data_IF_841161601110
#
_entry.id   IF_841161601110
#
_cell.length_a   1.000
_cell.length_b   1.000
_cell.length_c   1.000
_cell.angle_alpha   90.00
_cell.angle_beta   90.00
_cell.angle_gamma   90.00
#
_symmetry.space_group_name_H-M   'P 1'
#
loop_
_entity.id
_entity.type
_entity.pdbx_description
1 polymer ?
#
# COMPACT_ATOMS: atom_id res chain seq x y z
N UNK A 1 -12.88 5.69 11.39
CA UNK A 1 -14.17 5.89 11.46
C UNK A 1 -14.56 4.26 11.42
N UNK A 2 -14.46 3.93 9.91
CA UNK A 2 -14.81 2.15 9.66
C UNK A 2 -14.33 1.50 10.75
N UNK A 3 -13.03 0.99 11.01
CA UNK A 3 -12.14 0.15 12.03
C UNK A 3 -12.92 0.46 13.02
N UNK A 4 -12.87 1.40 13.74
CA UNK A 4 -13.42 2.06 14.66
C UNK A 4 -14.59 1.71 15.01
N UNK A 5 -15.42 1.55 13.69
CA UNK A 5 -16.99 1.00 14.17
C UNK A 5 -16.91 -0.37 14.30
N UNK A 6 -16.20 -1.20 13.68
CA UNK A 6 -16.20 -2.55 13.38
C UNK A 6 -15.59 -3.30 15.02
N UNK A 7 -14.34 -2.30 15.39
CA UNK A 7 -13.97 -3.18 17.10
C UNK A 7 -14.90 -2.37 17.62
N UNK A 8 -15.94 -2.18 17.67
CA UNK A 8 -17.03 -1.83 18.57
C UNK A 8 -18.35 -3.05 18.58
N UNK A 9 -18.60 -3.07 17.14
CA UNK A 9 -19.83 -3.65 16.66
C UNK A 9 -19.35 -5.33 16.70
N UNK A 10 -18.21 -6.03 16.72
CA UNK A 10 -18.05 -7.33 16.06
C UNK A 10 -16.74 -7.59 17.39
N UNK A 11 -16.54 -8.56 17.66
CA UNK A 11 -15.61 -9.73 18.59
C UNK A 11 -14.60 -9.36 18.34
N UNK A 12 -13.06 -9.09 18.75
CA UNK A 12 -11.84 -9.31 18.28
C UNK A 12 -11.82 -10.50 17.72
N UNK A 13 -11.99 -11.31 17.74
CA UNK A 13 -12.00 -12.68 16.85
C UNK A 13 -12.59 -12.51 15.32
N UNK A 14 -13.67 -11.85 15.41
CA UNK A 14 -14.07 -12.13 14.15
C UNK A 14 -13.18 -10.46 13.04
N UNK A 15 -12.92 -9.28 14.21
CA UNK A 15 -12.28 -8.37 13.23
C UNK A 15 -11.03 -9.03 13.02
N UNK A 16 -10.30 -9.38 13.84
CA UNK A 16 -8.82 -10.11 13.58
C UNK A 16 -8.53 -11.01 12.04
N UNK A 17 -9.95 -12.04 12.16
CA UNK A 17 -9.89 -12.72 11.20
C UNK A 17 -10.48 -12.69 9.72
N UNK A 18 -11.24 -11.15 9.67
CA UNK A 18 -11.84 -11.24 8.82
C UNK A 18 -11.04 -9.73 7.75
N UNK A 19 -10.08 -8.67 8.84
CA UNK A 19 -9.00 -7.96 8.55
C UNK A 19 -7.74 -8.72 7.94
N UNK A 20 -7.52 -10.23 8.28
CA UNK A 20 -6.65 -11.00 7.48
C UNK A 20 -7.07 -11.52 6.08
N UNK A 21 -8.23 -11.37 6.02
CA UNK A 21 -8.69 -11.92 4.57
C UNK A 21 -8.76 -10.54 3.92
N UNK A 22 -9.45 -9.47 4.42
CA UNK A 22 -8.81 -8.25 3.62
C UNK A 22 -7.47 -7.81 3.06
N UNK A 23 -6.51 -8.57 3.85
CA UNK A 23 -5.23 -7.76 3.73
C UNK A 23 -4.67 -8.71 2.96
N UNK A 24 -5.34 -10.17 2.65
CA UNK A 24 -4.96 -11.25 2.00
C UNK A 24 -5.52 -10.86 0.44
N UNK A 25 -6.60 -10.57 0.21
CA UNK A 25 -7.37 -10.49 -0.45
C UNK A 25 -6.40 -8.85 -1.64
N UNK A 26 -5.82 -7.76 -0.28
CA UNK A 26 -5.40 -6.69 -1.07
C UNK A 26 -3.90 -6.85 -1.63
N UNK A 27 -3.01 -8.08 -0.32
CA UNK A 27 -1.83 -8.43 -0.87
C UNK A 27 -1.76 -9.00 -2.05
N UNK A 28 -2.79 -9.89 -2.78
CA UNK A 28 -2.43 -11.21 -3.68
C UNK A 28 -3.24 -9.70 -4.99
N UNK A 29 -4.23 -8.96 -4.99
CA UNK A 29 -3.99 -7.94 -5.90
C UNK A 29 -3.19 -7.21 -6.12
N UNK A 30 -2.43 -6.44 -5.04
CA UNK A 30 -1.03 -5.41 -5.33
C UNK A 30 -0.35 -6.32 -6.12
N UNK A 31 0.10 -7.47 -5.92
CA UNK A 31 1.07 -8.28 -6.42
C UNK A 31 0.50 -8.94 -8.11
N UNK A 32 -0.66 -8.74 -8.74
CA UNK A 32 -0.95 -9.04 -9.58
C UNK A 32 -1.12 -7.87 -10.43
N UNK A 33 -1.55 -7.02 -9.88
CA UNK A 33 -1.42 -5.45 -10.60
C UNK A 33 -0.32 -5.18 -11.27
N UNK A 34 1.34 -5.96 -11.72
CA UNK A 34 2.23 -5.72 -12.23
C UNK A 34 2.55 -4.32 -12.25
N UNK A 35 1.83 -3.24 -11.22
CA UNK A 35 2.34 -1.92 -11.52
C UNK A 35 1.69 -1.01 -12.64
N UNK A 36 0.72 -2.10 -13.20
CA UNK A 36 -0.29 -1.46 -14.25
C UNK A 36 -0.98 -0.59 -14.13
N UNK A 37 -1.16 0.52 -12.57
CA UNK A 37 -1.96 1.70 -12.66
C UNK A 37 -1.03 2.68 -12.99
N UNK A 38 0.50 2.41 -12.59
CA UNK A 38 1.11 3.67 -12.80
C UNK A 38 1.37 3.71 -14.50
N UNK A 39 1.38 2.83 -14.88
CA UNK A 39 1.44 2.53 -16.22
C UNK A 39 0.04 3.46 -17.43
N UNK A 40 -0.61 3.25 -16.13
CA UNK A 40 -2.34 3.88 -17.23
C UNK A 40 -1.95 4.96 -16.88
N UNK A 41 -1.43 6.05 -15.90
CA UNK A 41 -1.19 7.26 -15.40
C UNK A 41 -0.23 7.68 -16.67
N UNK A 42 0.52 7.53 -16.70
CA UNK A 42 1.63 7.69 -17.73
C UNK A 42 1.41 7.48 -19.13
N UNK A 43 0.78 6.31 -19.84
CA UNK A 43 0.73 6.23 -20.83
C UNK A 43 -0.55 5.99 -21.54
N UNK A 44 -1.26 6.85 -20.74
CA UNK A 44 -2.82 6.79 -21.60
C UNK A 44 -2.84 8.36 -22.43
N UNK A 45 -2.31 9.00 -21.85
CA UNK A 45 -2.48 10.47 -21.81
C UNK A 45 -1.95 10.60 -23.53
N UNK A 46 -0.91 9.79 -23.62
CA UNK A 46 -0.08 9.50 -24.97
C UNK A 46 -0.44 8.12 -26.13
N UNK A 47 -1.54 7.64 -25.80
CA UNK A 47 -1.78 6.60 -26.25
C UNK A 47 -2.49 6.87 -27.64
N UNK A 48 -3.04 8.15 -27.82
CA UNK A 48 -4.20 8.33 -29.14
C UNK A 48 -5.23 7.16 -29.18
N UNK A 49 -5.61 6.96 -30.59
CA UNK A 49 -6.29 5.82 -30.90
C UNK A 49 -5.83 3.81 -30.11
N UNK A 50 -4.62 3.83 -29.55
CA UNK A 50 -4.75 2.84 -28.78
C UNK A 50 -5.08 2.72 -27.06
N UNK A 51 -5.74 4.12 -27.04
CA UNK A 51 -6.18 3.98 -25.62
C UNK A 51 -7.14 2.83 -25.38
N UNK A 52 -8.07 2.45 -25.91
CA UNK A 52 -9.61 1.46 -25.47
C UNK A 52 -8.46 -0.12 -25.37
N UNK A 53 -7.29 -0.05 -26.70
CA UNK A 53 -6.83 -1.98 -26.57
C UNK A 53 -5.93 -1.32 -25.39
N UNK A 54 -5.34 -0.60 -25.06
CA UNK A 54 -4.15 -0.69 -23.88
C UNK A 54 -4.83 -0.76 -22.66
N UNK A 55 -5.70 0.21 -22.53
CA UNK A 55 -6.64 -0.52 -21.17
C UNK A 55 -7.30 -1.17 -20.82
N UNK A 56 -7.91 -2.08 -22.06
CA UNK A 56 -8.81 -2.99 -22.14
C UNK A 56 -7.68 -4.21 -21.79
N UNK A 57 -6.62 -4.43 -22.47
CA UNK A 57 -5.81 -5.46 -22.23
C UNK A 57 -4.72 -5.29 -20.53
N UNK A 58 -4.95 -4.03 -19.67
CA UNK A 58 -4.44 -3.91 -19.02
C UNK A 58 -4.86 -4.64 -17.85
N UNK A 59 -6.28 -4.38 -18.01
CA UNK A 59 -7.45 -4.98 -17.11
C UNK A 59 -7.94 -6.46 -17.37
N UNK A 60 -7.65 -6.52 -18.21
CA UNK A 60 -7.39 -8.26 -18.56
C UNK A 60 -6.27 -8.66 -18.00
N UNK A 61 -5.17 -8.10 -18.42
CA UNK A 61 -4.05 -9.08 -17.48
C UNK A 61 -3.86 -8.98 -16.07
N UNK A 62 -4.18 -7.59 -15.37
CA UNK A 62 -4.20 -7.67 -14.03
C UNK A 62 -5.47 -9.07 -13.42
N UNK A 63 -6.84 -8.91 -13.96
CA UNK A 63 -8.11 -10.03 -13.66
C UNK A 63 -7.36 -11.05 -13.85
N UNK A 64 -6.77 -11.42 -14.73
CA UNK A 64 -6.49 -12.84 -15.49
C UNK A 64 -5.35 -13.33 -14.56
N UNK A 65 -4.32 -12.37 -13.88
CA UNK A 65 -3.42 -12.66 -13.03
C UNK A 65 -3.57 -12.66 -11.60
N UNK A 66 -5.07 -12.10 -11.38
CA UNK A 66 -5.92 -12.16 -9.86
C UNK A 66 -6.23 -13.07 -9.56
N UNK A 67 -6.89 -13.55 -10.64
CA UNK A 67 -8.26 -15.11 -10.90
C UNK A 67 -7.13 -16.25 -10.30
N UNK A 68 -5.59 -16.25 -11.29
CA UNK A 68 -4.66 -16.90 -11.41
C UNK A 68 -4.51 -17.64 -10.09
N UNK A 69 -3.70 -16.40 -9.64
CA UNK A 69 -2.89 -16.18 -8.44
C UNK A 69 -3.78 -16.52 -7.01
N UNK A 70 -4.98 -16.02 -6.84
CA UNK A 70 -5.84 -16.30 -5.77
C UNK A 70 -6.69 -17.54 -6.13
N UNK A 71 -6.80 -18.40 -7.19
CA UNK A 71 -6.92 -19.62 -7.17
C UNK A 71 -5.90 -20.46 -6.76
N UNK A 72 -4.83 -20.27 -7.28
CA UNK A 72 -3.30 -21.14 -6.46
C UNK A 72 -3.16 -20.79 -5.24
N UNK A 73 -3.32 -19.76 -4.80
CA UNK A 73 -3.50 -18.91 -3.30
C UNK A 73 -4.17 -20.13 -2.26
N UNK A 74 -5.34 -19.72 -2.83
CA UNK A 74 -6.62 -21.18 -2.13
C UNK A 74 -6.23 -22.56 -2.02
N UNK A 75 -5.77 -23.10 -3.26
CA UNK A 75 -5.23 -24.29 -3.52
C UNK A 75 -4.19 -25.30 -2.56
N UNK A 76 -3.07 -24.14 -2.67
CA UNK A 76 -1.57 -23.97 -1.82
C UNK A 76 -2.38 -24.28 -0.32
N UNK A 77 -3.29 -23.14 0.27
CA UNK A 77 -3.54 -23.49 1.50
C UNK A 77 -4.23 -24.87 1.79
N UNK A 78 -5.19 -25.27 1.29
CA UNK A 78 -5.58 -26.41 1.34
C UNK A 78 -5.47 -27.47 1.35
N UNK A 79 -4.20 -27.50 0.46
CA UNK A 79 -2.99 -29.08 0.45
C UNK A 79 -2.13 -28.66 1.73
N UNK A 80 -1.35 -27.50 1.50
CA UNK A 80 -0.18 -27.76 2.81
C UNK A 80 -0.75 -27.07 4.29
N UNK A 81 -2.12 -26.57 4.42
CA UNK A 81 -2.39 -25.79 6.03
C UNK A 81 -3.86 -26.43 6.22
N UNK A 82 -4.38 -27.67 5.79
CA UNK A 82 -5.22 -28.00 6.05
C UNK A 82 -6.52 -27.93 7.62
N UNK A 83 -5.41 -27.63 8.31
CA UNK A 83 -5.47 -27.83 9.78
C UNK A 83 -5.72 -26.26 10.46
N UNK A 84 -5.35 -25.15 9.43
CA UNK A 84 -5.32 -23.99 10.01
C UNK A 84 -7.02 -23.18 9.84
N UNK A 85 -7.75 -22.93 11.44
CA UNK A 85 -9.06 -22.90 10.99
C UNK A 85 -9.27 -21.92 10.67
N UNK A 86 -8.90 -20.25 10.84
CA UNK A 86 -8.33 -19.16 10.11
C UNK A 86 -8.73 -19.24 9.32
N UNK A 87 -8.40 -20.15 7.87
CA UNK A 87 -8.47 -19.88 6.57
C UNK A 87 -9.34 -20.85 6.00
N UNK A 88 -10.01 -21.65 6.87
CA UNK A 88 -11.04 -22.79 6.46
C UNK A 88 -12.06 -22.40 5.73
N UNK A 89 -12.60 -20.74 6.08
CA UNK A 89 -13.40 -20.55 5.31
C UNK A 89 -13.33 -20.73 4.17
N UNK A 90 -11.91 -20.02 3.64
CA UNK A 90 -11.93 -20.28 2.40
C UNK A 90 -11.94 -21.49 1.10
N UNK A 91 -12.43 -22.62 2.06
CA UNK A 91 -12.44 -24.04 1.30
C UNK A 91 -13.95 -24.07 0.87
N UNK A 92 -14.98 -23.24 1.69
CA UNK A 92 -16.40 -23.32 1.41
C UNK A 92 -15.89 -22.86 -0.13
N UNK A 93 -17.14 -23.48 -0.90
CA UNK A 93 -16.87 -23.11 -2.24
C UNK A 93 -17.32 -21.93 -2.89
N UNK A 94 -18.43 -21.51 -1.86
CA UNK A 94 -19.25 -19.94 -2.30
C UNK A 94 -18.25 -18.96 -1.81
N UNK A 95 -17.78 -19.10 -0.54
CA UNK A 95 -16.66 -18.37 0.19
C UNK A 95 -15.50 -17.97 -1.02
N UNK A 96 -15.08 -18.83 -1.47
CA UNK A 96 -13.66 -19.35 -1.95
C UNK A 96 -13.65 -18.44 -3.54
N UNK A 97 -15.16 -18.73 -4.57
CA UNK A 97 -14.92 -17.84 -5.44
C UNK A 97 -15.89 -16.46 -4.65
N UNK A 98 -16.30 -16.43 -4.05
CA UNK A 98 -16.32 -14.58 -3.71
C UNK A 98 -15.15 -14.03 -3.01
N UNK A 99 -14.30 -14.81 -2.49
CA UNK A 99 -13.01 -14.18 -2.42
C UNK A 99 -12.34 -13.77 -3.72
N UNK A 100 -12.34 -14.95 -4.67
CA UNK A 100 -11.56 -14.46 -5.89
C UNK A 100 -11.91 -13.35 -6.94
N UNK A 101 -13.62 -13.39 -7.08
CA UNK A 101 -14.22 -11.98 -7.23
C UNK A 101 -13.70 -11.01 -6.68
N UNK A 102 -14.20 -10.93 -5.08
CA UNK A 102 -13.54 -9.77 -4.35
C UNK A 102 -11.92 -9.24 -4.57
N UNK A 103 -10.96 -10.24 -5.16
CA UNK A 103 -9.69 -9.59 -5.43
C UNK A 103 -9.35 -9.27 -6.87
N UNK A 104 -10.08 -9.71 -7.60
CA UNK A 104 -10.17 -8.87 -9.08
C UNK A 104 -10.80 -7.82 -9.38
N UNK A 105 -11.94 -7.57 -8.62
CA UNK A 105 -12.40 -6.68 -8.26
C UNK A 105 -11.47 -5.36 -7.69
N UNK A 106 -10.86 -5.98 -6.59
CA UNK A 106 -10.23 -5.12 -5.68
C UNK A 106 -8.93 -4.24 -6.63
N UNK A 107 -8.42 -5.33 -7.47
CA UNK A 107 -7.37 -5.23 -8.68
C UNK A 107 -7.86 -4.21 -9.36
N UNK A 108 -9.17 -3.99 -10.25
CA UNK A 108 -9.62 -3.52 -11.39
C UNK A 108 -9.90 -2.06 -10.27
N UNK A 109 -10.43 -1.77 -9.20
CA UNK A 109 -10.65 -0.95 -8.46
C UNK A 109 -9.25 0.42 -8.02
N UNK A 110 -8.35 -0.27 -8.13
CA UNK A 110 -7.10 0.63 -8.14
C UNK A 110 -7.05 0.88 -9.50
N UNK A 111 -6.66 -0.18 -10.44
CA UNK A 111 -6.43 0.33 -11.69
C UNK A 111 -7.28 1.66 -12.07
N UNK A 112 -8.41 1.49 -11.54
CA UNK A 112 -9.66 2.67 -12.47
C UNK A 112 -8.82 4.15 -11.87
N UNK A 113 -8.28 4.29 -10.46
CA UNK A 113 -7.64 5.43 -10.30
C UNK A 113 -6.75 5.59 -11.21
N UNK A 114 -6.10 4.92 -11.86
CA UNK A 114 -4.52 5.13 -12.18
C UNK A 114 -5.50 5.78 -13.80
N UNK A 115 -6.74 4.90 -14.43
CA UNK A 115 -7.40 4.96 -15.32
C UNK A 115 -7.76 6.25 -15.45
N UNK A 116 -8.61 6.67 -14.35
CA UNK A 116 -9.40 8.04 -13.92
C UNK A 116 -8.13 9.10 -14.14
N UNK A 117 -6.77 8.97 -13.91
CA UNK A 117 -5.72 10.00 -13.58
C UNK A 117 -5.08 9.99 -14.95
N UNK A 118 -5.19 9.33 -15.94
CA UNK A 118 -3.91 9.14 -16.86
C UNK A 118 -5.59 9.87 -18.37
N UNK A 119 -6.68 9.79 -17.70
CA UNK A 119 -7.47 10.28 -18.74
C UNK A 119 -7.86 11.96 -18.67
N UNK A 120 -6.95 12.49 -17.40
CA UNK A 120 -7.10 13.61 -16.97
C UNK A 120 -8.84 14.09 -16.07
N UNK A 121 -9.01 12.99 -15.41
CA UNK A 121 -10.26 13.14 -14.64
C UNK A 121 -10.47 12.79 -13.33
N UNK A 122 -9.15 12.86 -12.63
CA UNK A 122 -8.62 12.63 -11.45
C UNK A 122 -9.35 13.41 -10.36
N UNK A 123 -10.36 14.32 -10.44
CA UNK A 123 -11.25 14.66 -9.58
C UNK A 123 -12.62 13.94 -9.42
N UNK A 124 -12.57 12.55 -10.00
CA UNK A 124 -13.75 11.85 -9.88
C UNK A 124 -13.45 10.64 -8.68
N UNK A 125 -11.81 10.27 -8.65
CA UNK A 125 -11.14 9.62 -8.20
C UNK A 125 -11.81 9.60 -6.42
N UNK A 126 -11.71 10.79 -6.00
CA UNK A 126 -12.27 11.07 -4.22
C UNK A 126 -13.77 10.89 -4.40
N UNK A 127 -14.38 10.95 -5.23
CA UNK A 127 -16.03 11.30 -5.28
C UNK A 127 -16.13 9.23 -5.25
N UNK A 128 -15.36 8.58 -6.24
CA UNK A 128 -15.35 7.15 -5.95
C UNK A 128 -14.59 6.61 -5.07
N UNK A 129 -13.65 6.82 -3.97
CA UNK A 129 -13.68 6.48 -2.69
C UNK A 129 -14.15 7.09 -1.77
N UNK A 130 -14.94 8.52 -1.92
CA UNK A 130 -15.98 8.47 -1.15
C UNK A 130 -16.99 8.05 -0.52
N UNK A 131 -17.65 8.08 -2.06
CA UNK A 131 -18.94 6.46 -2.17
C UNK A 131 -18.78 5.86 -1.32
N UNK A 132 -17.68 4.69 -1.56
CA UNK A 132 -16.98 3.82 -1.38
C UNK A 132 -16.85 3.73 0.29
N UNK A 133 -16.20 4.73 0.83
CA UNK A 133 -16.66 5.07 2.29
C UNK A 133 -17.59 5.23 3.02
N UNK A 134 -18.54 6.19 2.31
CA UNK A 134 -19.97 5.97 2.98
C UNK A 134 -20.67 4.78 2.71
N UNK A 135 -20.72 3.91 1.50
CA UNK A 135 -21.38 2.90 0.98
C UNK A 135 -20.80 1.34 2.37
N UNK A 136 -19.43 1.38 2.49
CA UNK A 136 -18.83 -0.12 3.19
C UNK A 136 -19.09 0.29 4.80
N UNK A 137 -19.29 1.64 5.44
CA UNK A 137 -20.05 2.07 6.45
C UNK A 137 -21.22 1.78 6.54
N UNK A 138 -22.17 1.93 5.78
CA UNK A 138 -23.35 1.65 5.93
C UNK A 138 -23.41 0.22 5.85
N UNK A 139 -23.16 -0.45 4.79
CA UNK A 139 -23.35 -2.27 5.03
C UNK A 139 -22.87 -2.87 5.95
N UNK A 140 -21.72 -2.14 6.80
CA UNK A 140 -20.92 -2.59 8.26
C UNK A 140 -21.82 -2.20 9.18
N UNK A 141 -22.70 -1.88 9.23
CA UNK A 141 -23.59 -1.61 10.11
C UNK A 141 -24.87 -2.46 10.03
N UNK A 142 -25.38 -2.13 8.78
CA UNK A 142 -26.26 -2.76 8.31
C UNK A 142 -26.57 -4.82 8.54
N UNK A 143 -24.78 -4.87 8.40
CA UNK A 143 -24.30 -6.44 8.68
C UNK A 143 -24.52 -7.06 10.05
N UNK A 144 -23.94 -6.10 10.88
CA UNK A 144 -24.15 -6.23 12.45
C UNK A 144 -25.25 -6.72 12.99
N UNK A 145 -26.67 -6.36 12.20
CA UNK A 145 -27.58 -6.92 12.95
C UNK A 145 -28.13 -8.32 11.87
N UNK A 146 -27.73 -7.74 10.59
CA UNK A 146 -28.37 -8.72 9.35
C UNK A 146 -27.13 -10.04 9.40
N UNK A 147 -26.21 -9.94 9.51
CA UNK A 147 -24.96 -11.58 9.35
C UNK A 147 -24.64 -11.85 10.03
N UNK A 148 -24.28 -12.72 10.58
CA UNK A 148 -23.40 -13.76 11.74
C UNK A 148 -22.22 -14.07 11.25
N UNK A 149 -21.95 -14.05 9.96
CA UNK A 149 -20.55 -14.15 9.46
C UNK A 149 -20.15 -13.49 8.68
N UNK A 150 -18.63 -13.22 8.27
CA UNK A 150 -17.99 -12.69 7.20
C UNK A 150 -18.59 -10.86 6.81
N UNK A 151 -19.41 -10.58 7.87
CA UNK A 151 -20.21 -8.57 7.25
C UNK A 151 -19.32 -7.89 7.17
N UNK A 152 -18.17 -7.93 8.00
CA UNK A 152 -16.16 -7.13 8.01
C UNK A 152 -15.87 -6.98 6.13
N UNK A 153 -15.96 -8.37 5.77
CA UNK A 153 -15.56 -8.54 4.59
C UNK A 153 -16.47 -8.46 3.31
N UNK A 154 -17.49 -8.44 3.79
CA UNK A 154 -18.94 -8.41 2.50
C UNK A 154 -18.98 -6.65 3.00
N UNK A 155 -18.81 -6.24 3.75
CA UNK A 155 -19.11 -4.76 3.70
C UNK A 155 -18.01 -4.01 2.57
N UNK A 156 -16.93 -4.23 3.29
CA UNK A 156 -15.53 -4.32 2.27
C UNK A 156 -15.87 -4.35 0.77
N UNK A 157 -16.05 -5.68 0.32
CA UNK A 157 -16.20 -6.01 -0.87
C UNK A 157 -17.10 -5.62 -1.62
N UNK A 158 -18.31 -5.81 -1.59
CA UNK A 158 -19.90 -5.59 -2.25
C UNK A 158 -19.75 -3.83 -2.75
N UNK A 159 -19.64 -2.78 -2.18
CA UNK A 159 -19.29 -1.38 -2.39
C UNK A 159 -18.28 -1.36 -4.15
N UNK A 160 -17.24 -1.77 -3.44
CA UNK A 160 -15.72 -2.15 -4.42
C UNK A 160 -16.40 -2.84 -5.67
N UNK A 161 -17.12 -3.78 -5.32
CA UNK A 161 -17.58 -4.79 -6.90
C UNK A 161 -18.09 -3.51 -7.45
N UNK A 162 -19.25 -3.09 -6.88
CA UNK A 162 -20.45 -2.33 -7.63
C UNK A 162 -19.74 -0.81 -8.14
N UNK A 163 -18.94 -0.21 -7.36
CA UNK A 163 -18.27 0.70 -7.96
C UNK A 163 -17.35 0.47 -9.21
N UNK A 164 -16.74 -0.56 -9.07
CA UNK A 164 -15.43 -1.22 -9.93
C UNK A 164 -16.62 -1.70 -11.39
N UNK A 165 -17.50 -1.38 -11.31
CA UNK A 165 -18.59 -2.07 -12.31
C UNK A 165 -19.10 -1.12 -12.82
N UNK A 166 -20.12 0.10 -11.67
CA UNK A 166 -20.04 1.44 -12.74
C UNK A 166 -19.39 2.75 -13.40
N UNK A 167 -18.13 2.63 -12.74
CA UNK A 167 -16.77 2.88 -12.92
C UNK A 167 -16.38 2.51 -14.37
N UNK A 168 -16.51 1.20 -14.55
CA UNK A 168 -15.72 0.80 -15.38
C UNK A 168 -17.19 0.57 -16.89
N UNK A 169 -18.03 0.61 -16.43
CA UNK A 169 -19.17 0.97 -17.60
C UNK A 169 -19.05 2.55 -18.47
N UNK A 170 -18.87 3.31 -17.16
CA UNK A 170 -18.90 4.80 -17.23
C UNK A 170 -17.48 5.16 -18.35
N UNK A 171 -16.54 4.68 -17.81
CA UNK A 171 -14.67 5.00 -18.45
C UNK A 171 -14.81 3.72 -19.65
N UNK A 172 -15.62 2.87 -20.45
CA UNK A 172 -15.38 2.65 -21.37
C UNK A 172 -16.63 2.70 -22.55
N UNK A 173 -17.95 3.47 -22.13
CA UNK A 173 -19.19 3.56 -22.36
C UNK A 173 -18.64 5.57 -23.00
N UNK A 174 -17.51 6.06 -21.98
CA UNK A 174 -17.80 7.52 -22.53
C UNK A 174 -16.38 8.09 -22.19
N UNK A 175 -14.92 7.93 -21.21
CA UNK A 175 -14.14 8.59 -20.98
C UNK A 175 -13.43 8.02 -22.10
N UNK A 176 -13.68 6.81 -22.30
CA UNK A 176 -12.03 6.73 -23.19
C UNK A 176 -12.46 6.70 -24.67
N UNK A 177 -13.74 6.44 -25.19
CA UNK A 177 -13.54 6.95 -26.35
C UNK A 177 -13.90 8.50 -27.20
N UNK A 178 -14.31 8.78 -25.86
CA UNK A 178 -14.14 10.61 -25.68
C UNK A 178 -12.34 10.64 -26.11
N UNK A 179 -11.52 10.18 -25.30
CA UNK A 179 -10.29 10.24 -25.20
C UNK A 179 -9.75 10.27 -26.63
N UNK A 180 -10.25 8.95 -26.97
CA UNK A 180 -9.24 8.63 -28.35
C UNK A 180 -9.72 9.41 -29.27
N UNK A 181 -10.91 10.00 -29.21
CA UNK A 181 -11.27 11.05 -30.51
C UNK A 181 -9.87 12.42 -30.07
N UNK A 182 -10.25 12.82 -29.13
CA UNK A 182 -9.17 13.99 -28.67
C UNK A 182 -7.85 13.70 -28.86
N UNK A 183 -7.46 12.71 -28.48
CA UNK A 183 -5.81 12.97 -28.94
C UNK A 183 -5.37 11.62 -30.50
N UNK A 184 -7.10 11.52 -31.42
CA UNK A 184 -6.78 10.54 -32.47
C UNK A 184 -5.39 11.28 -33.14
N UNK A 185 -5.18 12.31 -33.54
CA UNK A 185 -3.83 12.87 -33.97
C UNK A 185 -2.61 12.58 -33.43
N UNK A 186 -2.45 12.24 -32.35
CA UNK A 186 -1.16 12.25 -31.59
C UNK A 186 -0.68 11.05 -31.98
N UNK A 187 0.32 10.56 -32.57
CA UNK A 187 1.22 9.84 -32.70
C UNK A 187 1.65 8.66 -31.74
N UNK A 188 1.21 7.25 -31.61
CA UNK A 188 1.62 6.81 -30.32
C UNK A 188 2.97 6.37 -30.33
N UNK A 189 3.66 7.18 -28.67
CA UNK A 189 5.01 7.08 -28.90
C UNK A 189 5.43 6.12 -27.88
N UNK A 190 4.37 4.74 -27.61
CA UNK A 190 4.37 3.55 -27.12
C UNK A 190 4.99 2.87 -27.44
N UNK A 191 6.72 2.74 -27.14
CA UNK A 191 7.42 1.86 -27.56
C UNK A 191 7.06 0.85 -26.59
N UNK A 192 7.24 -0.63 -26.81
CA UNK A 192 6.48 -1.71 -26.10
C UNK A 192 7.84 -2.00 -24.97
N UNK A 193 9.23 -2.09 -25.40
CA UNK A 193 10.28 -2.65 -24.65
C UNK A 193 10.60 -1.13 -23.93
N UNK A 194 10.34 0.18 -23.49
CA UNK A 194 10.35 1.01 -22.72
C UNK A 194 9.42 0.70 -22.08
N UNK A 195 8.29 0.42 -21.89
CA UNK A 195 6.73 0.23 -21.32
C UNK A 195 7.37 -1.11 -20.09
N UNK A 196 7.46 -1.89 -20.87
CA UNK A 196 8.21 -3.51 -19.67
C UNK A 196 9.14 -3.01 -18.95
N UNK A 197 10.32 -2.62 -19.25
CA UNK A 197 11.54 -1.91 -18.90
C UNK A 197 11.26 -1.01 -17.56
N UNK A 198 10.57 -0.08 -17.42
CA UNK A 198 9.88 0.76 -17.10
C UNK A 198 8.97 0.07 -15.90
N UNK A 199 8.35 -0.66 -16.05
CA UNK A 199 7.05 -1.19 -15.08
C UNK A 199 7.85 -2.39 -14.62
N UNK A 200 8.90 -2.83 -14.69
CA UNK A 200 9.58 -4.00 -13.62
C UNK A 200 10.27 -3.48 -12.92
N UNK A 201 10.91 -2.47 -13.00
CA UNK A 201 12.01 -2.18 -11.92
C UNK A 201 11.00 -1.00 -11.13
N UNK A 202 10.01 -0.83 -11.38
CA UNK A 202 9.50 0.21 -10.60
C UNK A 202 8.30 -1.12 -9.59
N UNK A 203 7.91 -1.95 -10.37
CA UNK A 203 7.43 -3.02 -10.11
C UNK A 203 7.90 -3.61 -8.73
N UNK A 204 9.41 -4.44 -9.01
CA UNK A 204 10.17 -4.01 -7.72
C UNK A 204 10.68 -3.60 -6.49
N UNK A 205 10.81 -2.44 -7.47
CA UNK A 205 10.38 -1.89 -5.87
C UNK A 205 9.44 -1.36 -5.31
N UNK A 206 8.13 -1.37 -5.62
CA UNK A 206 6.79 -1.26 -5.08
C UNK A 206 6.31 -2.82 -4.55
N UNK A 207 7.21 -3.63 -4.46
CA UNK A 207 6.52 -5.09 -4.17
C UNK A 207 6.76 -4.93 -2.88
N UNK A 208 8.80 -4.47 -2.33
CA UNK A 208 8.73 -4.43 -0.67
C UNK A 208 7.79 -4.34 0.25
N UNK A 209 7.45 -2.58 0.06
CA UNK A 209 6.54 -1.94 0.71
C UNK A 209 5.05 -2.92 1.26
N UNK A 210 4.48 -3.27 0.12
CA UNK A 210 3.40 -3.69 -0.28
C UNK A 210 3.23 -5.10 0.85
N UNK A 211 4.74 -5.62 0.56
CA UNK A 211 4.63 -7.16 1.23
C UNK A 211 4.91 -7.03 2.98
N UNK A 212 5.38 -5.65 3.56
CA UNK A 212 5.78 -5.37 4.42
C UNK A 212 4.44 -4.45 5.66
N UNK A 213 4.03 -4.13 4.26
CA UNK A 213 2.42 -3.94 4.94
C UNK A 213 0.95 -4.71 4.96
N UNK A 214 1.17 -5.51 3.92
CA UNK A 214 0.21 -6.86 4.27
C UNK A 214 -0.21 -8.08 4.36
N UNK A 215 1.55 -8.51 4.30
CA UNK A 215 1.80 -9.62 4.96
C UNK A 215 1.72 -9.68 6.35
N UNK A 216 2.07 -8.54 7.26
CA UNK A 216 2.21 -8.53 8.45
C UNK A 216 0.87 -9.38 9.31
N UNK A 217 -0.11 -8.73 8.77
CA UNK A 217 -1.77 -9.09 9.36
C UNK A 217 -1.84 -10.42 9.19
N UNK A 218 -1.59 -11.35 7.89
CA UNK A 218 -2.07 -12.46 7.37
C UNK A 218 -1.16 -13.48 8.55
N UNK A 219 0.48 -12.97 8.83
CA UNK A 219 1.36 -13.64 9.82
C UNK A 219 0.78 -13.99 11.05
N UNK A 220 0.86 -12.14 11.62
CA UNK A 220 0.17 -12.30 12.90
C UNK A 220 -0.93 -12.76 13.19
N UNK A 221 -2.28 -13.28 12.21
CA UNK A 221 -3.45 -13.85 12.81
C UNK A 221 -2.89 -15.53 12.78
N UNK A 222 -1.96 -15.89 11.58
CA UNK A 222 -1.53 -17.07 11.85
C UNK A 222 -0.58 -17.53 13.19
N UNK A 223 -0.01 -16.87 13.31
CA UNK A 223 1.13 -17.13 14.32
C UNK A 223 0.55 -16.87 15.84
N UNK A 224 -0.38 -15.84 16.36
CA UNK A 224 -1.10 -15.66 17.88
C UNK A 224 -2.38 -15.67 17.49
N UNK A 225 -3.29 -15.82 16.66
CA UNK A 225 -4.79 -16.21 16.02
C UNK A 225 -5.46 -14.65 16.23
N UNK A 226 -6.70 -15.05 16.12
CA UNK A 226 -7.44 -13.78 14.89
C UNK A 226 -7.86 -12.76 16.08
N UNK A 227 -7.90 -13.18 17.66
CA UNK A 227 -8.01 -11.93 18.78
C UNK A 227 -6.69 -11.00 18.87
N UNK A 228 -5.45 -11.54 18.97
CA UNK A 228 -4.26 -10.76 18.84
C UNK A 228 -4.29 -10.21 18.03
N UNK A 229 -4.77 -10.71 17.04
CA UNK A 229 -4.58 -10.37 15.34
C UNK A 229 -5.41 -8.87 14.66
N UNK A 230 -6.71 -8.84 15.56
CA UNK A 230 -7.41 -7.67 16.18
C UNK A 230 -6.50 -6.55 16.80
N UNK A 231 -6.17 -6.60 17.70
CA UNK A 231 -5.42 -5.95 18.57
C UNK A 231 -4.52 -5.15 17.34
N UNK A 232 -3.19 -6.06 17.22
CA UNK A 232 -2.12 -5.94 16.13
C UNK A 232 -2.59 -4.81 15.07
N UNK A 233 -3.70 -5.36 14.04
CA UNK A 233 -4.16 -4.77 13.16
C UNK A 233 -5.13 -3.41 13.51
N UNK A 234 -5.70 -3.26 14.46
CA UNK A 234 -5.78 -1.55 14.95
C UNK A 234 -4.88 -0.99 14.99
N UNK A 235 -3.32 -1.21 16.13
CA UNK A 235 -2.65 -0.47 16.06
C UNK A 235 -1.68 -0.05 14.54
N UNK A 236 -1.67 -1.02 13.91
CA UNK A 236 -1.27 -0.69 12.54
C UNK A 236 -2.10 -0.22 11.65
N UNK A 237 -3.69 -0.25 11.53
CA UNK A 237 -4.05 0.93 11.00
C UNK A 237 -3.14 2.25 11.09
N UNK A 238 -3.66 2.75 12.67
CA UNK A 238 -2.87 3.48 13.28
C UNK A 238 -1.39 4.37 12.72
N UNK A 239 -0.56 3.77 12.66
CA UNK A 239 0.94 3.44 12.41
C UNK A 239 0.93 3.64 10.56
N UNK A 240 0.30 2.88 9.88
CA UNK A 240 0.35 3.28 8.56
C UNK A 240 -0.38 4.15 8.17
N UNK A 241 -1.22 5.21 8.64
CA UNK A 241 -1.63 6.21 8.80
C UNK A 241 -1.08 7.49 8.62
N UNK A 242 -0.22 7.49 9.97
CA UNK A 242 0.87 8.02 9.98
C UNK A 242 1.80 8.34 8.82
N UNK A 243 2.09 7.17 8.66
CA UNK A 243 3.27 7.10 7.52
C UNK A 243 3.37 7.79 5.95
N UNK A 244 1.68 7.62 5.84
CA UNK A 244 1.31 8.88 4.54
C UNK A 244 2.28 10.14 4.81
N UNK A 245 2.43 10.72 5.81
CA UNK A 245 2.76 12.35 6.06
C UNK A 245 4.14 12.11 5.79
N UNK A 246 5.41 11.24 5.99
CA UNK A 246 6.61 11.39 5.42
C UNK A 246 6.54 11.22 3.61
N UNK A 247 5.75 9.81 3.59
CA UNK A 247 5.58 9.38 1.97
C UNK A 247 5.25 10.51 1.25
N UNK A 248 3.68 11.65 1.47
CA UNK A 248 3.88 13.02 0.56
C UNK A 248 4.41 13.99 1.05
N UNK A 249 5.56 14.27 2.03
CA UNK A 249 6.72 15.06 2.30
C UNK A 249 8.03 14.44 0.87
N UNK A 250 8.00 13.06 0.71
CA UNK A 250 9.01 13.12 -0.34
C UNK A 250 8.42 12.88 -1.97
N UNK A 251 7.09 12.86 -1.89
CA UNK A 251 6.57 13.15 -3.33
C UNK A 251 6.55 14.48 -3.49
N UNK A 252 6.37 15.64 -2.53
CA UNK A 252 6.54 16.82 -2.92
C UNK A 252 7.96 17.35 -3.22
N UNK A 253 8.98 16.45 -2.45
CA UNK A 253 10.27 17.14 -3.05
C UNK A 253 10.64 16.83 -4.06
N UNK A 254 10.13 15.26 -5.06
CA UNK A 254 10.35 15.16 -6.12
C UNK A 254 9.58 15.58 -6.87
N UNK A 255 8.73 16.45 -6.38
CA UNK A 255 7.83 17.60 -7.62
C UNK A 255 8.74 18.96 -7.99
N UNK A 256 9.56 19.45 -6.06
CA UNK A 256 10.29 20.58 -6.36
C UNK A 256 11.78 20.21 -7.12
N UNK A 257 12.14 19.11 -7.07
CA UNK A 257 13.40 18.75 -7.69
C UNK A 257 13.49 19.17 -9.29
N UNK A 258 12.22 19.11 -9.76
CA UNK A 258 12.06 19.49 -11.15
C UNK A 258 11.54 21.26 -11.51
N UNK A 259 11.37 21.73 -10.31
CA UNK A 259 11.30 23.06 -10.99
C UNK A 259 12.90 23.95 -10.23
N UNK A 260 13.58 23.52 -9.60
CA UNK A 260 14.96 23.81 -8.96
C UNK A 260 16.00 22.86 -8.90
N UNK A 261 16.59 22.53 -9.43
CA UNK A 261 18.14 21.48 -9.17
C UNK A 261 19.12 22.06 -9.07
N UNK A 262 19.51 23.21 -8.90
CA UNK A 262 20.78 23.63 -8.46
C UNK A 262 20.34 23.62 -6.86
N UNK A 263 19.01 24.33 -6.05
CA UNK A 263 18.65 24.43 -5.14
C UNK A 263 18.39 23.12 -4.26
N UNK A 264 18.32 21.60 -4.99
CA UNK A 264 18.21 20.95 -4.49
C UNK A 264 18.33 20.11 -3.10
N UNK A 265 19.66 20.40 -2.90
CA UNK A 265 19.96 19.52 -1.92
C UNK A 265 19.77 20.61 -0.77
N UNK A 266 19.60 21.71 -0.64
CA UNK A 266 19.04 22.65 0.17
C UNK A 266 17.48 22.38 0.83
N UNK A 267 16.84 22.13 -0.03
CA UNK A 267 15.48 21.79 -0.60
C UNK A 267 15.18 20.55 0.82
N UNK A 268 16.11 19.31 -0.03
CA UNK A 268 16.00 18.05 0.66
C UNK A 268 16.16 18.17 2.21
N UNK A 269 17.28 19.13 2.89
CA UNK A 269 17.95 19.02 4.10
C UNK A 269 16.66 20.24 4.64
N UNK A 270 16.36 20.77 4.24
CA UNK A 270 15.03 22.05 4.92
C UNK A 270 13.95 20.51 5.14
N UNK A 271 13.33 19.56 4.01
CA UNK A 271 12.54 19.23 4.14
C UNK A 271 12.26 18.11 5.27
N UNK A 272 13.72 17.27 5.36
CA UNK A 272 14.29 16.50 6.55
C UNK A 272 14.05 17.47 7.63
N UNK A 273 14.59 17.92 8.34
CA UNK A 273 14.31 18.79 9.40
C UNK A 273 13.26 19.47 9.78
N UNK A 274 12.52 19.94 8.95
CA UNK A 274 10.91 20.06 9.07
C UNK A 274 9.98 18.74 9.27
N UNK A 275 10.22 17.99 8.24
CA UNK A 275 9.56 16.40 9.13
C UNK A 275 10.00 16.09 10.06
N UNK A 276 11.31 15.90 10.77
CA UNK A 276 11.80 15.97 12.39
C UNK A 276 10.97 16.65 13.20
N UNK A 277 11.05 18.31 12.95
CA UNK A 277 10.27 18.95 13.93
C UNK A 277 8.89 18.93 14.03
N UNK A 278 8.19 18.07 13.55
CA UNK A 278 6.96 17.80 13.21
C UNK A 278 6.57 16.45 13.49
N UNK A 279 7.40 15.58 13.05
CA UNK A 279 7.24 14.05 13.73
C UNK A 279 7.70 13.86 14.58
N UNK A 280 8.51 13.71 15.29
CA UNK A 280 9.29 13.59 16.72
C UNK A 280 8.07 14.03 17.93
N UNK A 281 7.86 14.98 17.91
CA UNK A 281 6.99 15.68 18.95
C UNK A 281 5.79 14.90 18.69
N UNK A 282 4.73 15.24 17.38
CA UNK A 282 4.06 14.38 17.33
C UNK A 282 3.85 12.63 17.61
N UNK A 283 4.84 11.52 17.45
CA UNK A 283 5.03 10.97 17.45
C UNK A 283 5.64 10.41 19.26
N UNK A 284 6.58 11.14 19.78
CA UNK A 284 6.51 11.32 21.37
C UNK A 284 5.20 11.36 22.38
N UNK A 285 4.11 12.26 21.81
CA UNK A 285 2.30 12.42 22.03
C UNK A 285 1.97 11.61 21.74
N UNK A 286 1.69 10.90 20.67
CA UNK A 286 0.98 9.77 20.78
C UNK A 286 1.89 8.38 21.29
N UNK A 287 2.91 7.93 21.26
CA UNK A 287 3.35 6.83 21.65
C UNK A 287 2.92 7.28 23.41
N UNK A 288 2.95 8.10 24.41
CA UNK A 288 2.41 8.73 25.48
C UNK A 288 0.68 8.01 25.49
N UNK A 289 0.21 9.04 24.39
CA UNK A 289 -1.25 9.13 24.85
C UNK A 289 -1.64 7.57 24.02
N UNK A 290 -1.11 6.41 23.67
CA UNK A 290 -1.59 5.35 22.66
C UNK A 290 -2.63 4.52 24.00
N UNK A 291 -2.50 4.34 25.36
CA UNK A 291 -3.97 3.90 25.81
C UNK A 291 -5.01 5.06 25.28
N UNK A 292 -4.90 6.15 25.54
CA UNK A 292 -5.82 6.86 25.51
C UNK A 292 -6.38 6.58 24.07
N UNK A 293 -5.54 6.63 23.05
CA UNK A 293 -6.41 6.66 21.64
C UNK A 293 -6.49 5.10 21.57
N UNK A 294 -6.29 4.45 21.79
CA UNK A 294 -7.06 2.51 21.58
C UNK A 294 -7.80 2.19 22.59
N UNK A 295 -8.43 3.30 23.43
CA UNK A 295 -9.20 3.13 23.95
C UNK A 295 -10.70 3.54 23.04
N UNK A 296 -10.80 4.05 22.30
CA UNK A 296 -11.48 4.33 21.24
C UNK A 296 -12.27 3.23 20.75
N UNK A 297 -11.27 2.25 20.78
CA UNK A 297 -11.94 0.79 19.68
C UNK A 297 -11.83 0.47 20.76
N UNK A 298 -11.94 0.52 22.28
CA UNK A 298 -12.39 -0.72 23.24
C UNK A 298 -11.57 -0.94 24.38
N UNK A 299 -11.61 -0.69 25.63
CA UNK A 299 -10.58 -1.61 26.28
C UNK A 299 -9.66 -2.02 26.24
N UNK A 300 -10.04 -3.79 25.41
CA UNK A 300 -9.13 -4.56 25.46
C UNK A 300 -8.19 -4.00 24.30
N UNK A 301 -8.28 -3.40 23.53
CA UNK A 301 -7.21 -2.86 22.44
C UNK A 301 -6.18 -1.74 23.31
N UNK A 302 -7.03 -1.10 24.55
CA UNK A 302 -6.20 -0.29 24.87
C UNK A 302 -5.05 -1.17 25.55
N UNK A 303 -5.59 -2.59 26.63
CA UNK A 303 -5.15 -3.45 27.15
C UNK A 303 -3.65 -3.80 26.33
N UNK A 304 -4.00 -4.45 25.34
CA UNK A 304 -3.11 -5.56 24.61
C UNK A 304 -2.66 -4.66 23.12
N UNK A 305 -3.21 -3.70 22.90
CA UNK A 305 -2.16 -3.48 21.57
C UNK A 305 -1.21 -1.81 22.05
N UNK A 306 -1.42 -1.07 23.38
CA UNK A 306 -0.67 0.07 23.21
C UNK A 306 0.78 0.14 23.36
N UNK A 307 1.63 -1.04 23.84
CA UNK A 307 2.71 -1.24 23.72
C UNK A 307 3.46 -1.26 22.37
N UNK A 308 2.77 -2.24 21.45
CA UNK A 308 2.89 -2.53 20.42
C UNK A 308 2.50 -1.20 19.68
N UNK A 309 1.33 -0.27 19.76
CA UNK A 309 1.60 1.08 19.01
C UNK A 309 2.64 2.03 19.60
N UNK A 310 3.14 1.85 20.99
CA UNK A 310 4.47 2.79 21.36
C UNK A 310 5.70 2.66 20.34
N UNK A 311 5.90 1.27 20.39
CA UNK A 311 7.04 0.81 19.90
C UNK A 311 7.13 1.34 18.30
N UNK A 312 6.36 1.29 18.02
CA UNK A 312 5.71 1.05 16.01
C UNK A 312 6.05 2.57 15.98
N UNK A 313 5.37 3.13 16.64
CA UNK A 313 5.25 4.73 16.41
C UNK A 313 6.78 5.46 16.68
N UNK A 314 7.65 5.04 17.65
CA UNK A 314 9.03 5.30 17.22
C UNK A 314 9.78 4.66 15.77
N UNK A 315 9.23 3.91 15.54
CA UNK A 315 10.13 3.47 14.29
C UNK A 315 9.65 4.48 13.33
N UNK A 316 8.41 5.30 13.06
CA UNK A 316 7.94 6.01 12.02
C UNK A 316 8.99 7.19 12.03
N UNK A 317 10.09 7.81 13.19
CA UNK A 317 11.33 8.71 12.83
C UNK A 317 12.37 8.12 11.88
N UNK A 318 12.83 6.78 11.87
CA UNK A 318 13.74 6.04 10.92
C UNK A 318 13.21 5.81 9.79
N UNK A 319 12.22 5.78 9.48
CA UNK A 319 11.28 5.58 8.57
C UNK A 319 10.62 7.01 7.43
N UNK A 320 10.49 7.64 8.18
CA UNK A 320 10.63 8.44 7.62
C UNK A 320 11.83 9.78 6.98
N UNK A 321 12.76 9.14 7.57
CA UNK A 321 14.53 9.49 6.78
C UNK A 321 14.49 8.49 5.82
N UNK A 322 14.28 7.36 5.90
CA UNK A 322 14.41 6.34 4.79
C UNK A 322 13.32 6.80 3.74
N UNK A 323 12.25 7.08 3.96
CA UNK A 323 11.23 7.30 2.50
C UNK A 323 12.21 8.99 1.80
N UNK A 324 12.30 9.74 2.49
CA UNK A 324 12.98 11.04 1.85
C UNK A 324 14.32 10.76 1.12
N UNK A 325 14.61 9.82 1.91
CA UNK A 325 16.00 9.62 0.95
C UNK A 325 15.80 8.70 -0.39
N UNK A 326 14.77 7.68 -0.06
CA UNK A 326 13.69 7.09 -1.26
C UNK A 326 13.56 8.12 -2.24
N UNK A 327 12.77 9.28 -1.53
CA UNK A 327 12.71 10.26 -2.77
C UNK A 327 13.57 10.99 -3.63
N UNK A 328 14.90 11.16 -2.98
CA UNK A 328 16.05 11.95 -3.20
C UNK A 328 16.86 10.83 -4.21
N UNK A 329 17.25 9.30 -3.45
CA UNK A 329 17.15 8.85 -4.65
C UNK A 329 16.74 8.73 -6.30
N UNK A 330 15.46 8.80 -6.21
CA UNK A 330 14.15 8.39 -7.26
C UNK A 330 14.47 10.29 -7.91
N UNK A 331 14.65 11.19 -7.66
CA UNK A 331 15.40 12.09 -8.18
C UNK A 331 16.34 11.86 -9.17
N UNK A 332 17.16 11.46 -8.65
CA UNK A 332 18.93 10.75 -9.12
C UNK A 332 18.61 9.64 -9.76
N UNK A 333 17.52 8.92 -10.19
CA UNK A 333 17.81 7.94 -11.05
C UNK A 333 18.13 6.67 -10.48
N UNK A 334 18.23 6.34 -9.28
CA UNK A 334 19.27 5.35 -8.61
C UNK A 334 18.47 4.33 -8.28
N UNK A 335 17.40 3.52 -9.41
CA UNK A 335 16.34 3.06 -9.05
C UNK A 335 17.13 1.85 -8.28
N UNK A 336 18.32 1.38 -8.43
CA UNK A 336 18.69 -0.24 -7.41
C UNK A 336 18.67 0.26 -5.95
N UNK A 337 19.06 1.39 -5.92
CA UNK A 337 19.14 1.80 -4.10
C UNK A 337 17.78 1.93 -3.80
N UNK A 338 16.73 2.56 -4.48
CA UNK A 338 15.31 2.68 -3.55
C UNK A 338 15.13 0.62 -3.71
N UNK A 339 15.19 0.22 -4.69
CA UNK A 339 15.05 -1.41 -3.93
C UNK A 339 15.72 -1.88 -2.58
N UNK A 340 16.80 -2.00 -2.93
CA UNK A 340 18.07 -2.01 -1.71
C UNK A 340 17.60 -1.71 -0.51
N UNK A 341 16.68 -0.50 -0.37
CA UNK A 341 16.50 0.37 0.94
C UNK A 341 15.03 -0.45 1.22
N UNK A 342 14.09 -0.35 0.33
CA UNK A 342 12.70 -1.09 0.68
C UNK A 342 13.15 -2.65 1.22
N UNK A 343 13.88 -3.33 0.19
CA UNK A 343 14.06 -4.54 0.50
C UNK A 343 14.39 -4.53 1.76
N UNK A 344 15.75 -3.92 1.99
CA UNK A 344 16.20 -4.39 3.47
C UNK A 344 15.56 -4.29 4.40
N UNK A 345 14.31 -3.16 4.56
CA UNK A 345 13.43 -2.78 5.38
C UNK A 345 12.34 -4.29 5.55
N UNK A 346 11.47 -4.79 4.83
CA UNK A 346 11.06 -5.52 4.44
C UNK A 346 11.53 -6.92 5.06
N UNK A 347 12.36 -7.34 4.24
CA UNK A 347 13.36 -8.83 4.61
C UNK A 347 13.68 -8.44 6.12
N UNK A 348 14.35 -7.95 6.61
CA UNK A 348 14.37 -7.58 8.06
C UNK A 348 13.79 -7.16 8.90
N UNK A 349 12.33 -6.94 8.29
CA UNK A 349 11.30 -6.87 9.33
C UNK A 349 10.64 -7.94 9.50
N UNK A 350 10.38 -8.92 8.61
CA UNK A 350 9.60 -9.92 8.24
C UNK A 350 10.44 -11.07 8.98
N UNK A 351 11.77 -10.90 9.28
CA UNK A 351 12.59 -12.09 9.56
C UNK A 351 13.16 -11.90 11.70
N UNK A 352 12.48 -10.83 11.41
CA UNK A 352 12.50 -9.67 12.58
C UNK A 352 11.21 -9.99 13.56
N UNK A 353 10.03 -9.88 12.91
CA UNK A 353 8.89 -10.37 13.51
C UNK A 353 8.31 -11.68 13.42
N UNK A 354 8.80 -12.80 12.86
CA UNK A 354 9.26 -14.20 12.79
C UNK A 354 10.08 -14.49 14.03
N UNK A 355 11.27 -13.92 14.25
CA UNK A 355 11.28 -14.37 15.64
C UNK A 355 11.09 -13.80 16.92
N UNK A 356 10.42 -12.01 17.37
CA UNK A 356 10.12 -11.75 18.21
C UNK A 356 9.04 -12.03 18.46
N UNK A 357 8.14 -12.86 17.49
CA UNK A 357 6.46 -12.77 17.78
C UNK A 357 6.05 -13.98 18.93
N UNK A 358 7.37 -14.76 18.67
CA UNK A 358 6.97 -16.11 19.73
C UNK A 358 7.74 -16.03 21.50
N UNK A 359 8.41 -14.58 21.58
CA UNK A 359 8.27 -14.07 22.50
C UNK A 359 8.20 -13.06 23.29
N UNK A 360 7.48 -11.93 22.28
CA UNK A 360 6.90 -10.63 22.47
C UNK A 360 5.41 -10.70 22.25
N UNK A 361 4.90 -11.73 22.16
CA UNK A 361 3.24 -11.65 20.69
C UNK A 361 3.53 -10.43 20.05
N UNK A 362 2.62 -9.87 19.92
CA UNK A 362 2.14 -8.77 18.85
C UNK A 362 3.35 -7.61 19.04
N UNK A 363 3.29 -7.12 20.21
CA UNK A 363 4.74 -6.30 20.49
C UNK A 363 5.59 -6.42 19.94
N UNK A 364 6.27 -7.87 19.32
CA UNK A 364 7.87 -8.38 19.10
C UNK A 364 7.31 -7.48 17.36
N UNK A 365 6.37 -7.43 16.54
CA UNK A 365 6.26 -6.64 15.33
C UNK A 365 6.61 -5.04 15.70
N UNK A 366 5.93 -4.29 16.64
CA UNK A 366 6.69 -3.10 16.53
C UNK A 366 8.22 -3.11 17.01
N UNK A 367 8.80 -4.15 17.62
CA UNK A 367 10.34 -3.94 17.87
C UNK A 367 10.71 -4.08 16.75
N UNK A 368 10.59 -5.51 15.85
CA UNK A 368 11.19 -5.50 14.48
C UNK A 368 10.72 -4.38 13.63
N UNK A 369 9.79 -3.77 13.31
CA UNK A 369 9.53 -2.32 12.45
C UNK A 369 10.77 -1.56 13.17
N UNK A 370 10.75 -1.30 14.54
CA UNK A 370 11.40 0.06 15.04
C UNK A 370 13.07 -0.17 14.64
N UNK A 371 13.45 -1.70 14.55
CA UNK A 371 14.88 -2.12 14.57
C UNK A 371 15.06 -2.02 13.61
N UNK A 372 14.18 -2.77 12.27
CA UNK A 372 14.35 -2.66 10.68
C UNK A 372 14.72 -1.03 9.92
N UNK A 373 14.01 -0.62 10.46
CA UNK A 373 14.14 1.16 9.94
C UNK A 373 15.24 2.29 10.75
N UNK A 374 15.28 1.60 11.96
CA UNK A 374 16.32 2.38 12.99
C UNK A 374 17.61 1.79 11.98
N UNK A 375 18.03 0.62 11.82
CA UNK A 375 19.21 -0.08 11.14
C UNK A 375 19.47 0.58 10.03
N UNK A 376 18.34 0.84 8.80
CA UNK A 376 18.31 1.12 7.18
C UNK A 376 18.24 2.64 7.83
N UNK A 377 17.69 3.30 8.48
CA UNK A 377 18.34 4.98 8.63
C UNK A 377 19.39 5.06 9.06
N UNK A 378 20.44 4.20 9.43
CA UNK A 378 22.04 4.19 9.93
C UNK A 378 22.84 4.31 8.85
N UNK A 379 22.09 3.25 8.16
CA UNK A 379 23.03 3.05 6.76
C UNK A 379 22.84 4.35 5.35
N UNK A 380 21.64 4.80 5.92
CA UNK A 380 21.01 5.82 4.72
C UNK A 380 21.98 6.61 5.43
N UNK A 381 21.88 7.36 6.55
CA UNK A 381 22.26 8.42 7.20
C UNK A 381 24.01 8.59 6.62
N UNK A 382 24.59 7.61 7.09
CA UNK A 382 26.01 7.34 6.96
C UNK A 382 26.63 7.18 4.83
N UNK A 383 25.84 6.64 4.45
CA UNK A 383 26.23 5.92 3.04
C UNK A 383 25.62 6.60 1.88
N UNK A 384 24.22 7.40 2.15
CA UNK A 384 23.43 8.06 1.44
C UNK A 384 23.36 9.68 1.49
N UNK A 385 22.67 10.10 3.00
CA UNK A 385 22.65 11.61 3.33
C UNK A 385 23.81 12.32 3.38
N UNK A 386 25.04 11.75 4.38
CA UNK A 386 26.03 12.47 4.20
C UNK A 386 26.74 12.97 3.26
N UNK A 387 27.10 11.53 2.53
CA UNK A 387 27.72 12.33 0.90
C UNK A 387 26.98 13.54 0.08
N UNK A 388 25.65 12.78 0.13
CA UNK A 388 24.60 13.84 -0.84
C UNK A 388 24.96 15.62 -0.35
N UNK A 389 24.68 15.62 1.68
CA UNK A 389 24.72 17.12 1.80
C UNK A 389 26.46 17.42 1.56
N UNK A 390 27.20 16.92 1.05
CA UNK A 390 28.60 17.23 1.03
C UNK A 390 28.68 17.96 -0.32
N UNK A 391 27.81 17.14 -1.13
CA UNK A 391 27.92 17.95 -2.55
C UNK A 391 27.68 19.69 -2.45
N UNK A 392 28.21 20.21 -3.55
CA UNK A 392 29.13 21.65 -3.79
C UNK A 392 28.11 22.19 -5.41
N UNK A 393 27.81 21.31 -5.77
CA UNK A 393 27.13 21.52 -6.85
C UNK A 393 25.59 20.29 -6.95
N UNK A 394 24.92 20.64 -8.40
CA UNK A 394 24.04 19.89 -8.48
C UNK A 394 24.22 18.46 -8.38
N UNK A 395 22.86 17.51 -8.26
CA UNK A 395 23.74 16.39 -8.00
C UNK A 395 23.37 15.72 -9.28
N UNK A 396 24.79 14.51 -9.56
CA UNK A 396 24.96 14.20 -10.88
C UNK A 396 23.60 13.23 -11.20
N UNK A 397 22.67 13.67 -11.70
CA UNK A 397 21.76 12.80 -12.50
C UNK A 397 22.48 11.31 -13.35
N UNK A 398 21.40 10.10 -13.58
CA UNK A 398 22.11 9.45 -14.00
C UNK A 398 21.55 9.28 -15.72
N UNK A 399 21.30 10.43 -16.40
CA UNK A 399 21.55 10.09 -17.92
C UNK A 399 22.75 10.47 -17.97
N UNK A 400 23.74 11.42 -17.48
CA UNK A 400 25.15 11.68 -18.12
C UNK A 400 26.13 10.41 -17.85
N UNK A 401 25.29 9.56 -17.26
CA UNK A 401 26.63 8.15 -17.58
C UNK A 401 26.49 7.69 -18.81
N UNK A 402 25.96 7.91 -19.96
CA UNK A 402 25.62 6.86 -20.58
C UNK A 402 25.98 7.42 -22.28
N UNK A 403 25.99 8.86 -22.01
CA UNK A 403 26.78 9.17 -23.60
C UNK A 403 28.41 9.22 -24.09
N UNK A 404 28.68 8.93 -23.10
CA UNK A 404 30.26 8.91 -23.32
C UNK A 404 31.02 7.28 -23.58
N UNK A 405 30.92 6.50 -24.48
CA UNK A 405 31.12 5.28 -25.22
C UNK A 405 30.22 5.05 -26.29
#
# INVERSE_FOLDING_TARGET
MYWGLAARLYSAEELGGEAALISTMQFLSYLTQLNLRVALVRFVPEAGNHTARFVALSFFASGLAAFVVSTAFILVIRTFLPGSSQLSTLFQPAFAVWFILSTVAWSFFTLQDGLLTGLRRASIVPLENGLYSVAKIGLLILFAVALDRYAIFLSWTIPSLVLVIAVSVYAFGRLIPRHARMTANRQSMMRPRRLVAFLALDYVASLFPTLSVSLLPILIVAAVGPGPGAHFYIAWVLVTSLQLVPNYLAASLTVEAVGDMAGFVRHARRTIVHMLKLLVPAVLVLAWASPIVLSVFGPDYAAEGSDLLRVALLGLVPYGVNILFVGIARVQGRGRIIVAVHAGIALSTLTLTAALVPLLGITGVGVAWLLSNSAMCLVVVVYGLKPFFALKGPPPTGTAARSGR
#
